data_IF_131905953568
#
_entry.id   IF_131905953568
#
_cell.length_a   1.000
_cell.length_b   1.000
_cell.length_c   1.000
_cell.angle_alpha   90.00
_cell.angle_beta   90.00
_cell.angle_gamma   90.00
#
_symmetry.space_group_name_H-M   'P 1'
#
loop_
_entity.id
_entity.type
_entity.pdbx_description
1 polymer ?
#
# COMPACT_ATOMS: atom_id res chain seq x y z
N UNK A 1 11.80 6.29 12.59
CA UNK A 1 13.23 5.19 12.57
C UNK A 1 13.20 4.44 10.95
N UNK A 2 14.25 4.88 10.18
CA UNK A 2 14.34 4.07 8.84
C UNK A 2 14.69 2.80 8.91
N UNK A 3 13.95 1.52 8.58
CA UNK A 3 14.85 0.31 8.83
C UNK A 3 15.09 -0.19 7.39
N UNK A 4 16.02 -0.26 7.09
CA UNK A 4 16.42 -1.47 6.06
C UNK A 4 17.09 -2.76 6.17
N UNK A 5 16.44 -3.36 5.23
CA UNK A 5 16.62 -5.19 5.63
C UNK A 5 17.31 -5.80 3.92
N UNK A 6 17.83 -6.72 4.12
CA UNK A 6 18.20 -7.12 2.43
C UNK A 6 16.97 -8.22 2.12
N UNK A 7 17.24 -7.61 0.82
CA UNK A 7 16.38 -8.90 -0.65
C UNK A 7 16.89 -9.87 -0.53
N UNK A 8 16.41 -10.81 0.21
CA UNK A 8 17.31 -11.87 -0.02
C UNK A 8 17.52 -12.57 -1.80
N UNK A 9 18.62 -12.94 -1.62
CA UNK A 9 19.66 -13.66 -2.68
C UNK A 9 19.49 -12.31 -3.73
N UNK A 10 20.27 -11.00 -3.41
CA UNK A 10 20.42 -9.87 -4.01
C UNK A 10 21.12 -8.84 -2.92
N UNK A 11 21.93 -8.10 -3.62
CA UNK A 11 23.12 -6.98 -2.84
C UNK A 11 22.16 -5.69 -2.70
N UNK A 12 21.07 -5.71 -2.46
CA UNK A 12 19.94 -4.40 -2.24
C UNK A 12 19.20 -4.53 -1.41
N UNK A 13 19.77 -3.43 -0.41
CA UNK A 13 18.70 -4.01 0.57
C UNK A 13 17.69 -2.53 0.41
N UNK A 14 16.09 -2.70 1.00
CA UNK A 14 14.93 -2.08 0.83
C UNK A 14 14.60 -2.15 2.25
N UNK A 15 14.02 -0.18 2.45
CA UNK A 15 13.88 0.36 3.53
C UNK A 15 12.63 -0.01 3.45
N UNK A 16 11.58 0.26 5.22
CA UNK A 16 10.74 0.16 5.00
C UNK A 16 9.31 1.41 4.28
N UNK A 17 10.32 1.98 4.01
CA UNK A 17 9.87 3.46 3.32
C UNK A 17 9.94 2.98 1.88
N UNK A 18 10.16 2.03 1.17
CA UNK A 18 10.29 1.57 0.28
C UNK A 18 11.17 2.31 -1.18
N UNK A 19 12.25 2.99 -0.51
CA UNK A 19 14.07 3.11 -0.55
C UNK A 19 14.57 2.02 -0.64
N UNK A 20 15.37 1.71 -2.45
CA UNK A 20 16.38 0.44 -2.44
C UNK A 20 17.66 1.25 -2.65
N UNK A 21 18.95 0.71 -1.81
CA UNK A 21 19.92 0.75 -1.50
C UNK A 21 20.79 -0.02 -2.23
N UNK A 22 21.83 0.17 -3.33
CA UNK A 22 22.72 -0.96 -4.07
C UNK A 22 24.00 -0.79 -2.89
N UNK A 23 24.78 -1.79 -3.63
CA UNK A 23 26.24 -2.63 -3.03
C UNK A 23 26.93 -1.17 -3.08
N UNK A 24 27.20 -0.40 -3.48
CA UNK A 24 27.47 1.25 -3.70
C UNK A 24 27.12 2.14 -2.66
N UNK A 25 26.00 1.77 -1.98
CA UNK A 25 25.20 2.82 -0.85
C UNK A 25 24.62 3.95 -1.66
N UNK A 26 23.98 3.79 -2.66
CA UNK A 26 23.23 4.45 -3.83
C UNK A 26 22.01 4.31 -3.19
N UNK A 27 20.82 5.28 -2.80
CA UNK A 27 19.35 5.20 -2.99
C UNK A 27 18.32 5.86 -3.66
N UNK A 28 17.61 4.89 -4.08
CA UNK A 28 16.73 5.37 -5.22
C UNK A 28 15.20 4.96 -4.67
N UNK A 29 13.87 5.35 -5.22
CA UNK A 29 12.65 5.51 -4.64
C UNK A 29 12.54 4.61 -5.84
N UNK A 30 13.17 4.44 -6.47
CA UNK A 30 12.77 3.84 -8.25
C UNK A 30 12.09 4.56 -9.13
N UNK A 31 11.05 4.06 -10.37
CA UNK A 31 10.20 4.61 -11.13
C UNK A 31 8.90 4.54 -11.10
N UNK A 32 8.40 5.44 -11.66
CA UNK A 32 6.58 4.99 -11.80
C UNK A 32 6.26 4.28 -13.24
N UNK A 33 6.10 3.50 -13.46
CA UNK A 33 5.81 2.66 -14.50
C UNK A 33 4.32 3.41 -15.05
N UNK A 34 4.61 3.48 -16.32
CA UNK A 34 3.32 4.67 -16.77
C UNK A 34 1.93 3.76 -16.87
N UNK A 35 1.96 2.46 -17.32
CA UNK A 35 1.10 1.30 -17.79
C UNK A 35 0.22 1.11 -16.62
N UNK A 36 0.36 0.96 -15.46
CA UNK A 36 0.07 0.58 -14.53
C UNK A 36 0.36 1.71 -12.37
N UNK A 37 1.32 2.72 -13.19
CA UNK A 37 1.45 3.48 -12.02
C UNK A 37 2.05 3.17 -10.57
N UNK A 38 3.04 1.69 -11.31
CA UNK A 38 3.58 1.29 -10.09
C UNK A 38 4.73 1.94 -9.71
N UNK A 39 5.63 1.93 -8.72
CA UNK A 39 6.81 1.98 -8.37
C UNK A 39 7.35 0.87 -8.51
N UNK A 40 8.19 0.75 -9.39
CA UNK A 40 9.38 -0.19 -10.06
C UNK A 40 10.69 -0.11 -9.96
N UNK A 41 11.68 -0.86 -9.49
CA UNK A 41 12.98 -0.66 -9.80
C UNK A 41 13.79 -2.08 -10.79
N UNK A 42 14.79 -1.85 -11.01
CA UNK A 42 15.47 -3.01 -11.60
C UNK A 42 17.05 -3.32 -10.80
N UNK A 43 16.38 -4.71 -10.11
CA UNK A 43 17.52 -5.34 -9.28
C UNK A 43 18.38 -6.55 -10.31
N UNK A 44 19.23 -6.95 -9.91
CA UNK A 44 20.03 -7.81 -10.48
C UNK A 44 20.21 -8.56 -9.16
N UNK A 45 19.49 -10.28 -9.87
CA UNK A 45 19.48 -11.61 -8.39
C UNK A 45 20.17 -12.39 -9.56
N UNK A 46 21.22 -13.00 -9.41
CA UNK A 46 21.65 -14.03 -9.41
C UNK A 46 22.21 -13.79 -11.25
N UNK A 47 23.56 -12.62 -11.44
CA UNK A 47 23.55 -12.24 -12.62
C UNK A 47 22.81 -11.48 -13.84
N UNK A 48 21.26 -11.71 -13.30
CA UNK A 48 19.88 -11.60 -13.93
C UNK A 48 19.51 -9.96 -13.72
N UNK A 49 18.96 -9.15 -14.58
CA UNK A 49 18.48 -8.03 -14.27
C UNK A 49 17.00 -8.07 -14.46
N UNK A 50 15.74 -8.17 -13.18
CA UNK A 50 14.43 -8.07 -13.42
C UNK A 50 14.08 -6.61 -12.52
N UNK A 51 12.90 -6.53 -13.63
CA UNK A 51 12.05 -4.73 -13.75
C UNK A 51 10.79 -5.36 -12.38
N UNK A 52 11.42 -5.60 -11.09
CA UNK A 52 10.44 -5.60 -10.03
C UNK A 52 9.31 -4.53 -9.69
N UNK A 53 8.27 -5.06 -8.81
CA UNK A 53 7.64 -4.03 -8.04
C UNK A 53 8.07 -3.78 -6.40
N UNK A 54 8.22 -2.53 -6.04
CA UNK A 54 8.57 -1.90 -4.85
C UNK A 54 7.83 -2.30 -3.71
N UNK A 55 6.30 -2.09 -4.05
CA UNK A 55 5.64 -3.06 -2.76
C UNK A 55 5.63 -4.22 -2.62
N UNK A 56 5.75 -4.76 -3.59
CA UNK A 56 6.09 -6.69 -3.25
C UNK A 56 7.58 -6.52 -3.01
N UNK A 57 8.85 -5.90 -3.17
CA UNK A 57 10.21 -6.36 -2.26
C UNK A 57 9.58 -5.64 -1.06
N UNK A 58 9.07 -5.17 -0.22
CA UNK A 58 8.84 -4.72 0.64
C UNK A 58 8.03 -5.65 0.87
N UNK A 59 6.77 -5.82 0.94
CA UNK A 59 6.08 -6.87 1.60
C UNK A 59 7.16 -8.33 2.10
N UNK A 60 7.60 -8.91 0.65
CA UNK A 60 9.00 -9.72 0.91
C UNK A 60 9.66 -9.74 1.84
N UNK A 61 10.13 -8.61 2.75
CA UNK A 61 11.19 -8.91 3.35
C UNK A 61 10.40 -8.03 4.68
N UNK A 62 9.30 -7.46 4.78
CA UNK A 62 9.16 -6.93 5.71
C UNK A 62 7.37 -7.57 6.47
N UNK A 63 7.24 -8.57 5.35
CA UNK A 63 6.15 -9.83 6.12
C UNK A 63 5.74 -10.85 5.89
N UNK A 64 6.36 -11.82 6.79
CA UNK A 64 6.55 -13.13 6.66
C UNK A 64 5.58 -13.64 5.83
N UNK A 65 5.62 -14.86 4.91
CA UNK A 65 5.01 -15.50 4.18
C UNK A 65 5.12 -16.84 4.15
N UNK A 66 4.53 -17.55 5.51
CA UNK A 66 4.90 -18.79 5.89
C UNK A 66 4.35 -19.99 4.79
N UNK A 67 3.64 -19.04 4.09
CA UNK A 67 2.33 -19.91 2.85
C UNK A 67 3.20 -19.61 1.27
N UNK A 68 3.61 -19.26 1.22
CA UNK A 68 4.59 -18.98 0.11
C UNK A 68 4.25 -18.69 -1.19
N UNK A 69 2.85 -17.81 -0.98
CA UNK A 69 1.93 -17.09 -1.74
C UNK A 69 3.15 -15.98 -2.94
N UNK A 70 2.40 -16.62 -4.35
CA UNK A 70 2.96 -16.25 -5.65
C UNK A 70 3.07 -14.68 -5.81
N UNK A 71 1.88 -14.22 -4.99
CA UNK A 71 1.09 -12.54 -5.52
C UNK A 71 0.64 -12.12 -4.54
N UNK A 72 1.11 -10.76 -4.45
CA UNK A 72 0.52 -10.01 -3.36
C UNK A 72 -0.29 -9.03 -3.95
N UNK A 73 -1.78 -9.78 -3.64
CA UNK A 73 -3.41 -9.06 -4.28
C UNK A 73 -3.30 -7.85 -4.06
N UNK A 74 -3.76 -6.69 -5.03
CA UNK A 74 -4.27 -5.55 -4.81
C UNK A 74 -4.24 -4.44 -6.16
N UNK A 75 -5.73 -5.12 -6.57
CA UNK A 75 -5.90 -3.86 -7.42
C UNK A 75 -7.35 -3.39 -7.61
N UNK A 76 -8.24 -3.50 -6.29
CA UNK A 76 -9.92 -3.29 -6.23
C UNK A 76 -10.51 -2.64 -5.07
N UNK A 77 -9.50 -2.41 -3.93
CA UNK A 77 -10.01 -2.00 -2.84
C UNK A 77 -10.55 -3.17 -2.03
N UNK A 78 -10.27 -4.33 -2.54
CA UNK A 78 -10.62 -5.91 -1.82
C UNK A 78 -9.46 -5.75 -0.61
N UNK A 79 -10.24 -7.19 0.18
CA UNK A 79 -9.11 -7.03 1.64
C UNK A 79 -8.99 -8.72 1.65
N UNK A 80 -7.76 -9.20 2.23
CA UNK A 80 -7.37 -10.60 2.34
C UNK A 80 -7.46 -10.98 3.64
N UNK A 81 -8.62 -11.60 4.05
CA UNK A 81 -8.77 -12.13 5.75
C UNK A 81 -7.71 -13.23 5.75
N UNK A 82 -7.54 -13.58 7.23
CA UNK A 82 -6.88 -14.62 7.94
C UNK A 82 -7.18 -15.84 7.07
N UNK A 83 -8.36 -16.09 7.02
CA UNK A 83 -8.86 -17.43 6.11
C UNK A 83 -8.71 -17.43 4.86
N UNK A 84 -7.81 -16.38 4.33
CA UNK A 84 -7.49 -16.38 2.68
C UNK A 84 -8.39 -16.20 1.87
N UNK A 85 -9.74 -15.90 2.56
CA UNK A 85 -10.81 -15.39 1.60
C UNK A 85 -10.45 -13.89 1.68
N UNK A 86 -11.08 -13.31 -0.14
CA UNK A 86 -10.79 -12.12 -0.66
C UNK A 86 -12.27 -11.55 -0.44
N UNK A 87 -12.33 -10.15 0.19
CA UNK A 87 -13.36 -9.72 0.29
C UNK A 87 -13.39 -8.00 -0.10
N UNK A 88 -14.48 -7.22 -0.77
CA UNK A 88 -14.85 -6.49 -0.70
C UNK A 88 -15.36 -5.57 0.31
N UNK A 89 -15.80 -6.68 1.72
CA UNK A 89 -15.95 -5.89 2.82
C UNK A 89 -17.83 -6.34 2.23
N UNK A 90 -18.56 -5.67 3.48
CA UNK A 90 -19.86 -5.25 3.48
C UNK A 90 -20.29 -3.94 3.95
N UNK A 91 -20.90 -3.89 2.76
CA UNK A 91 -21.75 -1.92 3.17
C UNK A 91 -22.32 -1.89 3.98
N UNK A 92 -21.84 -0.81 4.91
CA UNK A 92 -22.19 -0.32 6.02
C UNK A 92 -22.38 1.43 6.11
N UNK A 93 -23.51 1.74 6.25
CA UNK A 93 -23.75 3.20 6.29
C UNK A 93 -23.26 3.87 4.85
N UNK A 94 -21.93 4.01 4.77
CA UNK A 94 -21.25 4.42 3.34
C UNK A 94 -19.97 3.64 3.03
N UNK A 95 -19.60 3.34 3.63
CA UNK A 95 -18.13 2.71 4.00
C UNK A 95 -18.48 1.17 3.49
N UNK A 96 -17.08 0.16 3.19
CA UNK A 96 -17.23 -0.97 3.07
C UNK A 96 -16.18 -1.35 4.58
N UNK A 97 -16.73 -2.53 5.08
CA UNK A 97 -16.37 -2.75 6.05
C UNK A 97 -15.69 -4.11 6.33
N UNK A 98 -14.89 -4.81 7.17
CA UNK A 98 -14.57 -6.40 7.02
C UNK A 98 -14.56 -6.92 8.52
N UNK A 99 -15.03 -7.68 9.39
CA UNK A 99 -14.97 -8.06 10.87
C UNK A 99 -13.28 -8.67 10.27
N UNK A 100 -12.88 -8.45 11.43
CA UNK A 100 -11.17 -9.25 12.15
C UNK A 100 -11.64 -8.98 13.54
N UNK A 101 -11.88 -10.70 13.96
CA UNK A 101 -12.14 -11.04 15.33
C UNK A 101 -13.92 -10.06 15.50
N UNK A 102 -14.01 -9.84 16.51
CA UNK A 102 -14.71 -9.07 17.29
C UNK A 102 -14.72 -7.41 16.85
N UNK A 103 -14.17 -6.83 15.97
CA UNK A 103 -13.41 -5.72 15.50
C UNK A 103 -14.14 -5.87 13.80
N UNK A 104 -14.71 -4.07 13.69
CA UNK A 104 -14.71 -3.60 12.35
C UNK A 104 -14.13 -2.67 12.05
N UNK A 105 -13.67 -3.02 10.72
CA UNK A 105 -12.64 -2.17 10.30
C UNK A 105 -13.14 -1.70 8.75
N UNK A 106 -12.81 0.05 7.93
CA UNK A 106 -13.09 0.61 7.35
C UNK A 106 -12.19 0.07 6.31
N UNK A 107 -12.25 -0.56 5.02
CA UNK A 107 -11.97 -0.90 3.44
C UNK A 107 -10.81 0.04 3.42
N UNK A 108 -10.98 1.18 3.11
CA UNK A 108 -10.68 1.93 2.67
C UNK A 108 -9.30 2.75 3.78
N UNK A 109 -9.35 2.13 4.87
CA UNK A 109 -8.25 2.63 5.95
C UNK A 109 -7.21 1.86 5.76
N UNK A 110 -7.79 0.55 5.73
CA UNK A 110 -6.99 -0.85 5.64
C UNK A 110 -5.99 -0.44 4.74
N UNK A 111 -6.56 -0.09 3.23
CA UNK A 111 -6.10 -0.29 2.27
C UNK A 111 -5.10 0.75 2.53
N UNK A 112 -5.49 1.94 2.80
CA UNK A 112 -4.52 3.31 2.99
C UNK A 112 -3.05 3.28 3.95
N UNK A 113 -3.55 2.23 4.39
CA UNK A 113 -2.39 1.65 5.86
C UNK A 113 -1.64 1.00 4.96
N UNK A 114 -1.72 -0.30 4.11
CA UNK A 114 -0.92 -1.27 3.48
C UNK A 114 -0.11 -0.81 2.30
N UNK A 115 -0.90 0.60 1.37
CA UNK A 115 -0.44 0.90 0.41
C UNK A 115 0.25 2.51 0.13
N UNK A 116 0.08 3.21 1.88
CA UNK A 116 0.45 4.43 1.85
C UNK A 116 0.81 4.82 3.22
N UNK A 117 2.34 5.43 3.31
CA UNK A 117 2.75 5.92 4.41
C UNK A 117 1.44 6.86 4.93
N UNK A 118 1.90 6.85 6.05
CA UNK A 118 1.30 7.79 6.98
C UNK A 118 1.92 9.28 7.35
N UNK A 119 1.24 10.39 6.45
CA UNK A 119 2.00 12.09 6.54
C UNK A 119 1.55 12.24 8.18
N UNK A 120 2.88 12.58 8.41
CA UNK A 120 2.66 13.40 9.73
C UNK A 120 1.62 14.43 9.72
N UNK A 121 1.16 14.65 10.99
CA UNK A 121 -0.37 14.76 11.13
C UNK A 121 -1.38 15.07 10.18
N UNK A 122 -1.28 14.04 9.61
CA UNK A 122 -2.48 13.40 8.89
C UNK A 122 -3.04 12.16 9.34
N UNK A 123 -4.44 12.27 10.29
CA UNK A 123 -4.95 10.97 10.76
C UNK A 123 -6.18 10.54 9.53
N UNK A 124 -6.78 11.12 9.14
CA UNK A 124 -8.03 10.27 8.41
C UNK A 124 -7.31 9.94 6.51
N UNK A 125 -8.28 9.04 6.19
CA UNK A 125 -8.41 8.86 4.38
C UNK A 125 -9.45 9.21 3.71
N UNK A 126 -9.09 10.16 2.74
CA UNK A 126 -10.06 10.12 1.89
C UNK A 126 -10.45 9.94 0.77
N UNK A 127 -11.66 9.63 0.05
CA UNK A 127 -11.83 9.37 -1.15
C UNK A 127 -11.32 10.53 -2.16
N UNK A 128 -11.00 10.26 -3.09
CA UNK A 128 -10.29 11.69 -3.72
C UNK A 128 -11.84 12.29 -5.04
N UNK A 129 -12.04 11.02 -5.18
CA UNK A 129 -13.46 10.82 -6.21
C UNK A 129 -14.47 11.08 -5.50
N UNK A 130 -15.09 11.16 -4.03
CA UNK A 130 -15.91 11.43 -3.19
C UNK A 130 -16.97 10.35 -3.02
N UNK A 131 -16.31 9.25 -4.13
CA UNK A 131 -17.16 7.52 -4.04
C UNK A 131 -16.77 7.05 -2.39
N UNK A 132 -17.31 6.78 -1.55
CA UNK A 132 -16.93 5.69 -0.42
C UNK A 132 -16.75 4.25 -0.57
N UNK A 133 -17.60 3.69 -1.83
CA UNK A 133 -17.22 2.22 -2.20
C UNK A 133 -15.90 2.10 -3.23
N UNK A 134 -15.58 3.42 -3.70
CA UNK A 134 -14.14 3.15 -4.75
C UNK A 134 -13.02 3.09 -3.54
N UNK A 135 -12.35 1.91 -2.79
CA UNK A 135 -11.98 1.41 -2.64
C UNK A 135 -10.07 1.35 -3.32
N UNK A 136 -10.32 1.75 -4.19
CA UNK A 136 -8.88 1.60 -5.00
C UNK A 136 -7.72 2.79 -4.57
N UNK A 137 -6.58 1.97 -4.09
CA UNK A 137 -5.47 2.79 -3.74
C UNK A 137 -5.56 4.08 -4.42
N UNK A 138 -5.25 4.23 -5.34
CA UNK A 138 -4.94 5.40 -6.63
C UNK A 138 -6.55 6.24 -6.12
N UNK A 139 -7.62 5.99 -5.24
CA UNK A 139 -8.86 6.94 -5.20
C UNK A 139 -8.54 7.30 -3.71
N UNK A 140 -7.57 7.29 -3.04
CA UNK A 140 -7.12 7.42 -1.18
C UNK A 140 -5.74 8.28 -1.11
N UNK A 141 -6.83 8.69 -0.44
CA UNK A 141 -5.41 10.03 -0.22
C UNK A 141 -5.33 10.63 1.75
N UNK A 142 -3.94 10.09 2.47
CA UNK A 142 -4.20 10.96 3.86
C UNK A 142 -4.27 12.16 4.08
N UNK A 143 -5.43 12.95 4.50
CA UNK A 143 -5.43 14.22 4.87
C UNK A 143 -5.56 14.60 6.33
N UNK A 144 -6.00 15.89 7.03
CA UNK A 144 -6.09 16.17 8.27
C UNK A 144 -7.70 16.38 8.42
N UNK A 145 -7.72 16.42 9.79
CA UNK A 145 -9.26 16.71 10.21
C UNK A 145 -9.90 17.81 8.87
N UNK A 146 -9.24 18.91 9.08
CA UNK A 146 -9.77 19.70 8.67
C UNK A 146 -9.53 20.10 7.23
N UNK A 147 -8.53 19.81 6.58
CA UNK A 147 -8.75 18.95 4.98
C UNK A 147 -9.96 17.88 4.51
N UNK A 148 -10.33 17.21 5.17
CA UNK A 148 -11.82 16.48 5.03
C UNK A 148 -13.05 16.96 5.59
N UNK A 149 -12.91 17.78 5.79
CA UNK A 149 -14.01 18.60 6.30
C UNK A 149 -14.37 19.79 5.25
N UNK A 150 -12.97 20.27 4.82
CA UNK A 150 -13.13 21.16 4.03
C UNK A 150 -13.83 20.75 2.57
N UNK A 151 -13.20 19.20 2.28
CA UNK A 151 -13.47 18.72 1.22
C UNK A 151 -14.85 18.10 1.36
N UNK A 152 -15.45 17.80 2.22
CA UNK A 152 -16.81 17.79 2.56
C UNK A 152 -17.72 18.71 2.42
N UNK A 153 -17.79 20.10 2.79
CA UNK A 153 -18.29 21.01 2.71
C UNK A 153 -18.55 21.94 1.41
N UNK A 154 -16.58 22.25 0.96
CA UNK A 154 -16.67 22.96 -0.49
C UNK A 154 -17.41 22.56 -1.74
N UNK A 155 -18.15 21.61 -1.82
CA UNK A 155 -18.53 20.80 -2.53
C UNK A 155 -20.44 20.54 -1.86
N UNK A 156 -21.12 20.69 -0.92
CA UNK A 156 -22.09 20.62 -0.32
C UNK A 156 -23.06 22.04 -0.57
N UNK A 157 -22.19 23.12 -1.42
CA UNK A 157 -23.31 24.11 -2.02
C UNK A 157 -23.20 23.72 -3.39
#
# INVERSE_FOLDING_TARGET
MELWLLIVGTDYLISNIRRIKNKNGKISEGSIHKGHGYAVTKISKNNNYRSVNIHRLVAEVFIPNPENKPFVNHINGRVQLLNRMITQGSLSERYFQVGIGHLKYQVHHLVALAFYLKEQGKDYVNHIDRNPTNNKVSNLKWCTQKENMQHAISHKL
#
